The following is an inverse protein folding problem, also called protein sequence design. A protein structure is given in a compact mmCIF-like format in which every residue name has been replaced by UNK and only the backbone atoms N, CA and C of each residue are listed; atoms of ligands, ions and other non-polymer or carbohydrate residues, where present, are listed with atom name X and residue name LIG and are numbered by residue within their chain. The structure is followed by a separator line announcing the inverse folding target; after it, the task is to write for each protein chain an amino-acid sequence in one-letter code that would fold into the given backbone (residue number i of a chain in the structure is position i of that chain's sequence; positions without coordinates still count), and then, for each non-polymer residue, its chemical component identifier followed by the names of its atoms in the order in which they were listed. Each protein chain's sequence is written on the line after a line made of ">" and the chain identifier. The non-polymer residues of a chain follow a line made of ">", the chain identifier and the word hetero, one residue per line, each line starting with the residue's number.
data_IF_064257001570
#
_entry.id   IF_064257001570
#
_cell.length_a   1.000
_cell.length_b   1.000
_cell.length_c   1.000
_cell.angle_alpha   90.00
_cell.angle_beta   90.00
_cell.angle_gamma   90.00
#
_symmetry.space_group_name_H-M   'P 1'
#
loop_
_entity.id
_entity.type
_entity.pdbx_description
1 polymer ?
#
# COMPACT_ATOMS: atom_id res chain seq x y z
N UNK A 1 28.21 47.75 10.92
CA UNK A 1 26.55 47.61 10.43
C UNK A 1 26.85 45.98 9.59
N UNK A 2 27.09 45.03 10.38
CA UNK A 2 27.75 43.50 9.91
C UNK A 2 26.38 42.52 10.52
N UNK A 3 25.65 42.97 11.26
CA UNK A 3 24.51 42.09 12.24
C UNK A 3 23.33 42.14 11.58
N UNK A 4 23.00 42.20 9.96
CA UNK A 4 22.26 42.67 9.34
C UNK A 4 21.78 41.30 8.44
N UNK A 5 22.88 41.13 7.76
CA UNK A 5 22.65 39.89 6.49
C UNK A 5 22.88 38.85 6.88
N UNK A 6 23.43 38.32 8.14
CA UNK A 6 23.95 37.31 9.08
C UNK A 6 22.25 36.33 9.57
N UNK A 7 21.58 37.66 10.04
CA UNK A 7 19.99 37.75 10.70
C UNK A 7 19.33 37.49 9.02
N UNK A 8 19.21 38.09 8.68
CA UNK A 8 18.34 37.95 7.07
C UNK A 8 18.44 36.32 6.31
N UNK A 9 19.68 36.11 6.64
CA UNK A 9 20.16 35.06 5.80
C UNK A 9 19.85 33.95 6.61
N UNK A 10 19.94 34.11 8.26
CA UNK A 10 19.28 33.09 8.73
C UNK A 10 17.35 32.91 8.98
N UNK A 11 16.67 34.12 8.88
CA UNK A 11 15.32 33.64 8.39
C UNK A 11 14.94 33.43 7.29
N UNK A 12 15.78 34.05 5.94
CA UNK A 12 15.19 32.81 4.94
C UNK A 12 15.57 31.70 5.11
N UNK A 13 16.43 31.15 5.64
CA UNK A 13 16.51 29.55 5.51
C UNK A 13 15.70 29.17 6.43
N UNK A 14 15.30 29.51 7.21
CA UNK A 14 14.59 29.26 8.61
C UNK A 14 12.65 29.10 7.87
N UNK A 15 12.56 30.00 7.18
CA UNK A 15 10.98 30.41 6.17
C UNK A 15 11.34 28.80 5.32
N UNK A 16 12.11 28.91 4.71
CA UNK A 16 12.59 28.10 3.56
C UNK A 16 12.16 26.66 4.03
N UNK A 17 12.90 26.04 5.44
CA UNK A 17 12.93 24.97 5.97
C UNK A 17 11.25 24.55 6.58
N UNK A 18 10.13 25.60 6.76
CA UNK A 18 9.15 25.95 7.00
C UNK A 18 8.03 24.98 6.50
N UNK A 19 8.59 25.78 4.86
CA UNK A 19 7.72 25.64 3.66
C UNK A 19 8.20 24.31 3.21
N UNK A 20 9.23 23.70 3.46
CA UNK A 20 9.66 22.34 2.79
C UNK A 20 9.32 21.21 3.71
N UNK A 21 9.03 21.60 4.89
CA UNK A 21 7.96 20.94 5.81
C UNK A 21 6.74 20.38 5.81
N UNK A 22 5.96 21.36 5.57
CA UNK A 22 4.47 21.71 4.58
C UNK A 22 4.07 20.48 3.27
N UNK A 23 5.49 20.89 2.28
CA UNK A 23 5.62 19.93 1.14
C UNK A 23 5.64 18.64 2.06
N UNK A 24 6.25 18.38 2.07
CA UNK A 24 6.71 17.29 2.87
C UNK A 24 5.52 16.39 3.34
N UNK A 25 4.93 17.03 3.77
CA UNK A 25 3.78 16.57 4.83
C UNK A 25 2.63 16.49 3.64
N UNK A 26 2.14 17.26 2.82
CA UNK A 26 1.12 17.10 1.79
C UNK A 26 1.96 15.39 0.67
N UNK A 27 3.35 15.27 0.47
CA UNK A 27 3.68 14.28 -0.16
C UNK A 27 3.12 12.53 0.67
N UNK A 28 3.95 13.19 1.75
CA UNK A 28 3.10 12.13 3.24
C UNK A 28 1.94 11.46 2.98
N UNK A 29 0.99 12.24 2.93
CA UNK A 29 -0.34 12.29 2.87
C UNK A 29 -0.71 11.36 1.37
N UNK A 30 -0.37 12.01 0.25
CA UNK A 30 -0.88 11.76 -1.05
C UNK A 30 -0.14 9.99 -0.74
N UNK A 31 0.87 9.87 -0.38
CA UNK A 31 1.06 8.04 -0.60
C UNK A 31 -0.06 6.70 -0.25
N UNK A 32 -0.43 7.63 0.73
CA UNK A 32 -1.13 6.53 1.67
C UNK A 32 -2.25 6.56 1.23
N UNK A 33 -3.10 7.35 0.37
CA UNK A 33 -4.08 7.94 -0.26
C UNK A 33 -4.08 7.01 -1.80
N UNK A 34 -3.42 6.89 -2.29
CA UNK A 34 -2.58 5.92 -3.62
C UNK A 34 -2.52 4.67 -3.53
N UNK A 35 -1.99 4.02 -3.05
CA UNK A 35 -1.84 2.74 -2.21
C UNK A 35 -3.53 1.85 -2.09
N UNK A 36 -4.67 2.40 -0.93
CA UNK A 36 -5.55 1.73 -1.39
C UNK A 36 -6.02 2.22 -2.95
N UNK A 37 -6.23 3.19 -3.39
CA UNK A 37 -6.91 3.44 -4.96
C UNK A 37 -6.18 2.81 -6.49
N UNK A 38 -5.14 2.33 -6.13
CA UNK A 38 -4.41 1.44 -6.80
C UNK A 38 -5.00 -0.17 -6.48
N UNK A 39 -4.94 -0.35 -5.27
CA UNK A 39 -5.31 -1.59 -4.60
C UNK A 39 -6.43 -2.09 -5.32
N UNK A 40 -7.51 -0.90 -5.15
CA UNK A 40 -8.80 -1.26 -5.21
C UNK A 40 -9.29 -1.15 -6.70
N UNK A 41 -8.75 -0.77 -7.38
CA UNK A 41 -8.53 -0.65 -9.14
C UNK A 41 -8.34 -1.69 -9.72
N UNK A 42 -6.71 -1.97 -9.38
CA UNK A 42 -6.49 -3.58 -9.72
C UNK A 42 -7.10 -4.61 -9.30
N UNK A 43 -7.39 -4.50 -8.15
CA UNK A 43 -8.48 -5.88 -7.74
C UNK A 43 -9.74 -5.89 -8.76
N UNK A 44 -10.48 -5.07 -8.98
CA UNK A 44 -11.74 -4.86 -9.51
C UNK A 44 -11.61 -5.34 -11.08
N UNK A 45 -10.40 -4.66 -11.36
CA UNK A 45 -9.91 -5.56 -12.53
C UNK A 45 -9.22 -6.57 -12.72
N UNK A 46 -8.69 -7.00 -11.80
CA UNK A 46 -8.48 -8.82 -11.80
C UNK A 46 -9.81 -9.43 -11.46
N UNK A 47 -10.62 -9.04 -10.66
CA UNK A 47 -12.06 -10.10 -10.67
C UNK A 47 -12.57 -10.31 -12.00
N UNK A 48 -12.56 -8.78 -12.73
CA UNK A 48 -13.60 -8.70 -14.10
C UNK A 48 -13.01 -9.64 -14.73
N UNK A 49 -11.39 -9.66 -14.84
CA UNK A 49 -10.91 -10.97 -15.95
C UNK A 49 -10.94 -11.73 -15.06
N UNK A 50 -11.17 -12.48 -14.18
CA UNK A 50 -11.46 -13.58 -13.42
C UNK A 50 -12.81 -14.03 -14.09
N UNK A 51 -14.01 -13.03 -13.82
CA UNK A 51 -15.17 -13.72 -14.67
C UNK A 51 -15.29 -13.78 -15.93
N UNK A 52 -14.61 -13.19 -16.76
CA UNK A 52 -14.20 -13.33 -18.05
C UNK A 52 -13.77 -14.30 -18.09
N UNK A 53 -12.96 -14.96 -17.64
CA UNK A 53 -12.57 -16.24 -17.98
C UNK A 53 -13.36 -17.14 -17.49
N UNK A 54 -14.02 -17.57 -16.73
CA UNK A 54 -15.14 -18.23 -15.81
C UNK A 54 -16.11 -18.04 -16.68
N UNK A 55 -16.28 -17.23 -17.93
CA UNK A 55 -17.93 -17.32 -18.56
C UNK A 55 -17.23 -17.63 -20.05
N UNK A 56 -16.05 -17.67 -20.34
CA UNK A 56 -14.96 -18.42 -21.58
C UNK A 56 -15.44 -20.02 -21.41
N UNK A 57 -16.14 -20.85 -22.01
CA UNK A 57 -16.72 -22.19 -21.71
C UNK A 57 -15.64 -23.24 -21.92
N UNK A 58 -14.25 -22.75 -22.12
CA UNK A 58 -12.88 -23.77 -22.79
C UNK A 58 -11.57 -23.03 -21.87
N UNK A 59 -11.75 -23.01 -20.25
CA UNK A 59 -11.00 -22.29 -19.74
C UNK A 59 -9.98 -23.76 -19.18
N UNK A 60 -9.15 -24.45 -19.00
CA UNK A 60 -7.71 -25.58 -18.90
C UNK A 60 -7.55 -24.66 -16.88
N UNK A 61 -7.91 -25.73 -16.01
CA UNK A 61 -7.69 -25.36 -14.47
C UNK A 61 -6.86 -24.74 -14.16
N UNK A 62 -5.42 -24.63 -15.02
CA UNK A 62 -4.17 -24.14 -14.56
C UNK A 62 -3.88 -22.43 -14.31
N UNK A 63 -5.35 -22.09 -15.65
CA UNK A 63 -4.90 -20.55 -15.82
C UNK A 63 -6.10 -19.98 -14.89
N UNK A 64 -6.75 -20.55 -14.09
CA UNK A 64 -7.66 -19.97 -12.66
C UNK A 64 -6.47 -19.97 -11.51
N UNK A 65 -5.87 -20.73 -11.42
CA UNK A 65 -4.55 -20.52 -10.36
C UNK A 65 -3.82 -19.88 -10.64
N UNK A 66 -3.56 -19.36 -11.43
CA UNK A 66 -2.43 -18.28 -11.89
C UNK A 66 -3.58 -16.93 -11.66
N UNK A 67 -4.34 -16.53 -11.73
CA UNK A 67 -5.65 -15.70 -11.76
C UNK A 67 -5.55 -15.42 -10.11
N UNK A 68 -5.56 -16.47 -9.14
CA UNK A 68 -5.57 -16.63 -7.62
C UNK A 68 -4.03 -16.13 -7.28
N UNK A 69 -2.98 -16.36 -7.91
CA UNK A 69 -1.88 -16.22 -7.24
C UNK A 69 -1.43 -14.68 -7.59
N UNK A 70 -2.21 -14.26 -8.91
CA UNK A 70 -1.38 -12.68 -8.98
C UNK A 70 -2.65 -11.88 -8.42
N UNK A 71 -3.56 -12.36 -7.67
CA UNK A 71 -4.55 -11.21 -6.72
C UNK A 71 -3.99 -11.46 -5.69
N UNK A 72 -3.08 -12.41 -4.79
CA UNK A 72 -2.60 -12.30 -3.28
C UNK A 72 -1.49 -11.25 -3.68
N UNK A 73 -0.67 -11.62 -4.72
CA UNK A 73 0.55 -10.85 -5.05
C UNK A 73 -0.23 -9.29 -4.87
N UNK A 74 -1.08 -8.47 -5.34
CA UNK A 74 -0.91 -7.38 -5.14
C UNK A 74 -1.50 -6.85 -3.89
N UNK A 75 -2.20 -7.65 -3.33
CA UNK A 75 -2.96 -7.48 -2.18
C UNK A 75 -1.96 -7.17 -0.98
N UNK A 76 -0.58 -7.52 -1.14
CA UNK A 76 0.34 -7.73 -0.55
C UNK A 76 1.00 -6.44 0.10
N UNK A 77 0.73 -5.55 -0.85
CA UNK A 77 1.02 -3.79 -1.15
C UNK A 77 0.49 -3.62 -0.14
N UNK A 78 -1.05 -3.40 0.25
CA UNK A 78 -2.11 -2.64 0.99
C UNK A 78 -1.37 -2.65 3.02
N UNK A 79 -0.78 -3.53 3.14
CA UNK A 79 -0.15 -3.17 4.57
C UNK A 79 1.63 -2.16 4.70
N UNK A 80 1.72 -2.02 3.54
CA UNK A 80 2.53 -0.23 3.14
C UNK A 80 1.75 0.72 3.29
N UNK A 81 1.01 0.52 2.74
CA UNK A 81 -0.26 1.81 3.18
C UNK A 81 -0.27 2.55 4.30
N UNK A 82 -0.97 1.18 5.10
CA UNK A 82 -1.15 1.30 6.13
C UNK A 82 -0.01 1.83 6.97
N UNK A 83 1.21 1.23 7.44
CA UNK A 83 2.50 1.82 7.71
C UNK A 83 2.60 3.59 7.94
N UNK A 84 2.36 3.39 6.25
CA UNK A 84 2.86 4.59 5.90
C UNK A 84 1.80 5.80 6.48
N UNK A 85 0.44 5.54 6.36
CA UNK A 85 -0.53 6.35 6.98
C UNK A 85 -0.04 6.80 8.82
N UNK A 86 0.13 5.62 9.42
CA UNK A 86 0.97 5.44 10.78
C UNK A 86 1.88 6.56 10.73
N UNK A 87 2.90 6.49 10.36
CA UNK A 87 4.59 7.51 10.32
C UNK A 87 3.97 8.57 9.78
N UNK A 88 3.34 8.83 9.11
CA UNK A 88 3.01 10.36 8.65
C UNK A 88 2.65 11.10 9.60
N UNK A 89 1.87 10.41 10.50
CA UNK A 89 0.61 10.98 11.26
C UNK A 89 1.83 11.93 12.71
N UNK A 90 3.01 11.23 12.73
CA UNK A 90 3.81 12.27 13.91
C UNK A 90 4.04 12.32 15.34
N UNK A 91 2.73 11.02 15.61
CA UNK A 91 2.35 11.07 16.38
C UNK A 91 2.31 9.54 17.40
N UNK A 92 3.41 8.61 18.40
CA UNK A 92 3.42 7.75 18.95
C UNK A 92 2.46 7.18 18.53
N UNK A 93 1.00 7.47 19.30
CA UNK A 93 -0.24 6.66 18.87
C UNK A 93 -0.66 6.43 17.66
N UNK A 94 -0.78 7.13 17.08
CA UNK A 94 -0.96 7.19 16.06
C UNK A 94 -0.39 5.97 15.13
N UNK A 95 1.37 5.99 14.84
CA UNK A 95 1.84 5.01 14.68
C UNK A 95 2.00 4.18 15.00
N UNK A 96 1.76 3.63 16.41
CA UNK A 96 1.08 1.95 17.55
C UNK A 96 0.00 2.02 16.75
N UNK A 97 -0.76 2.55 16.08
CA UNK A 97 -2.34 2.33 15.98
C UNK A 97 -2.22 1.80 14.57
N UNK A 98 -1.10 2.16 13.46
CA UNK A 98 -0.96 2.14 11.92
C UNK A 98 0.05 0.69 11.96
N UNK A 99 1.01 0.67 12.99
CA UNK A 99 1.91 -1.05 12.96
C UNK A 99 1.01 -1.89 13.47
N UNK A 100 0.08 -1.69 14.46
CA UNK A 100 -1.16 -2.75 14.60
C UNK A 100 -2.08 -2.97 13.68
N UNK A 101 -2.67 -2.04 12.55
CA UNK A 101 -3.35 -2.56 11.59
C UNK A 101 -2.77 -3.00 10.47
N UNK A 102 -1.32 -2.56 10.40
CA UNK A 102 -0.47 -3.24 9.43
C UNK A 102 -0.03 -5.17 9.88
N UNK A 103 0.32 -5.45 11.21
CA UNK A 103 0.24 -6.61 11.90
C UNK A 103 -1.10 -6.81 11.46
N UNK A 104 -2.14 -6.96 11.65
CA UNK A 104 -3.28 -7.71 11.50
C UNK A 104 -3.50 -8.09 10.05
N UNK A 105 -3.48 -7.16 9.11
CA UNK A 105 -3.22 -7.41 7.92
C UNK A 105 -2.35 -8.41 7.31
N UNK A 106 -1.00 -8.02 7.88
CA UNK A 106 -0.41 -9.17 7.00
C UNK A 106 -0.32 -10.82 7.99
N UNK A 107 -1.27 -10.65 9.10
CA UNK A 107 -1.29 -12.06 9.83
C UNK A 107 -2.70 -12.56 9.23
N UNK A 108 -3.78 -11.57 8.20
CA UNK A 108 -4.46 -12.44 7.51
C UNK A 108 -4.16 -12.47 6.37
N UNK A 109 -3.18 -12.59 5.57
CA UNK A 109 -2.58 -12.91 4.34
C UNK A 109 -1.79 -14.09 4.53
N UNK A 110 -1.34 -14.41 5.39
CA UNK A 110 -0.28 -15.76 5.42
C UNK A 110 -1.13 -17.21 5.57
N UNK A 111 -2.38 -17.02 6.00
CA UNK A 111 -2.66 -18.32 6.38
C UNK A 111 -3.66 -18.05 5.22
N UNK A 112 -4.50 -17.26 4.45
CA UNK A 112 -5.03 -17.30 3.01
C UNK A 112 -3.91 -18.11 1.86
N UNK A 113 -3.15 -17.03 1.96
CA UNK A 113 -2.03 -17.98 1.21
C UNK A 113 -1.65 -19.19 1.15
N UNK A 114 -1.59 -20.01 2.49
CA UNK A 114 -1.41 -21.18 2.49
C UNK A 114 -2.61 -21.82 2.00
N UNK A 115 -3.96 -21.80 2.41
CA UNK A 115 -5.11 -22.34 2.10
C UNK A 115 -4.71 -21.90 0.40
N UNK A 116 -5.10 -21.14 -0.11
CA UNK A 116 -5.02 -21.05 -1.93
C UNK A 116 -3.65 -22.21 -2.59
N UNK A 117 -2.84 -22.28 -1.88
CA UNK A 117 -1.63 -23.23 -1.99
C UNK A 117 -1.91 -24.70 -2.06
N UNK A 118 -2.70 -24.98 -1.01
CA UNK A 118 -3.06 -25.87 -0.86
C UNK A 118 -4.14 -26.63 -1.87
N UNK A 119 -5.19 -25.82 -2.26
CA UNK A 119 -6.16 -25.93 -3.55
C UNK A 119 -5.71 -25.98 -4.57
N UNK A 120 -4.54 -25.35 -5.00
CA UNK A 120 -3.50 -25.60 -6.55
C UNK A 120 -2.84 -26.94 -6.43
N UNK A 121 -2.07 -27.21 -5.47
CA UNK A 121 -0.96 -28.54 -5.50
C UNK A 121 -2.58 -29.67 -5.66
N UNK A 122 -3.64 -29.49 -5.25
CA UNK A 122 -4.61 -30.69 -5.24
C UNK A 122 -4.91 -30.66 -6.66
N UNK A 123 -5.43 -29.36 -7.36
CA UNK A 123 -5.90 -29.19 -8.79
C UNK A 123 -4.74 -29.99 -10.04
N UNK A 124 -3.67 -29.57 -9.62
CA UNK A 124 -2.55 -30.02 -10.19
C UNK A 124 -2.17 -31.69 -10.65
N UNK A 125 -2.81 -31.99 -9.69
CA UNK A 125 -3.08 -34.05 -9.87
C UNK A 125 -4.13 -34.61 -10.70
#
# INVERSE_FOLDING_TARGET
>A
MIIDTTEVQAINSFSRLESLKEVYGIIWVLIPIFTPVLGITIGVLVIVWLEREISGYTTTYRDLSIGVFLWIAISSIAPVGLLMSGYGSNNKYSFLGGLRAAAQSISYEIPLTLCVLSISLRVIR
#
